data_IF_516905908753
#
_entry.id   IF_516905908753
#
_cell.length_a   1.000
_cell.length_b   1.000
_cell.length_c   1.000
_cell.angle_alpha   90.00
_cell.angle_beta   90.00
_cell.angle_gamma   90.00
#
_symmetry.space_group_name_H-M   'P 1'
#
loop_
_entity.id
_entity.type
_entity.pdbx_description
1 polymer ?
#
# COMPACT_ATOMS: atom_id res chain seq x y z
N UNK A 1 -7.18 6.62 -1.89
CA UNK A 1 -6.11 6.48 -1.81
C UNK A 1 -5.27 6.01 -3.24
N UNK A 2 -3.96 5.46 -3.24
CA UNK A 2 -2.91 5.09 -4.38
C UNK A 2 -2.02 4.01 -3.52
N UNK A 3 -1.76 2.88 -4.56
CA UNK A 3 -1.40 1.62 -4.43
C UNK A 3 0.23 1.67 -5.70
N UNK A 4 1.15 1.31 -5.49
CA UNK A 4 1.82 1.41 -6.66
C UNK A 4 3.44 0.78 -5.98
N UNK A 5 4.31 0.43 -6.66
CA UNK A 5 5.36 -0.36 -6.38
C UNK A 5 6.45 0.32 -7.39
N UNK A 6 6.65 0.77 -8.36
CA UNK A 6 7.43 1.71 -8.94
C UNK A 6 7.96 3.13 -8.92
N UNK A 7 8.75 3.36 -9.18
CA UNK A 7 8.87 5.36 -9.77
C UNK A 7 8.11 5.58 -10.73
N UNK A 8 7.65 5.50 -11.45
CA UNK A 8 6.64 5.82 -12.16
C UNK A 8 5.15 6.02 -11.51
N UNK A 9 5.17 5.58 -10.28
CA UNK A 9 3.59 5.59 -9.20
C UNK A 9 3.71 6.76 -8.33
N UNK A 10 5.42 7.18 -8.22
CA UNK A 10 5.71 8.45 -7.32
C UNK A 10 4.46 9.60 -7.18
N UNK A 11 4.53 10.22 -8.40
CA UNK A 11 3.76 10.70 -8.77
C UNK A 11 1.91 11.11 -8.59
N UNK A 12 1.61 9.56 -8.61
CA UNK A 12 0.43 9.74 -8.23
C UNK A 12 0.52 9.14 -6.46
N UNK A 13 1.20 8.62 -6.03
CA UNK A 13 1.45 8.10 -4.56
C UNK A 13 1.60 9.16 -3.84
N UNK A 14 1.99 10.36 -4.37
CA UNK A 14 2.39 11.63 -3.77
C UNK A 14 1.27 12.66 -3.77
N UNK A 15 0.30 12.63 -5.09
CA UNK A 15 -1.04 13.32 -4.92
C UNK A 15 -2.15 12.79 -4.48
N UNK A 16 -2.14 11.44 -3.76
CA UNK A 16 -3.01 10.94 -2.99
C UNK A 16 -2.85 11.16 -1.53
N UNK A 17 -4.10 11.42 -1.06
CA UNK A 17 -4.19 11.85 0.50
C UNK A 17 -3.82 10.35 1.39
N UNK A 18 -3.75 9.06 1.05
CA UNK A 18 -2.76 8.27 1.30
C UNK A 18 -2.29 7.29 0.06
N UNK A 19 -0.90 7.30 -0.05
CA UNK A 19 0.13 6.67 -1.12
C UNK A 19 1.03 5.84 -0.53
N UNK A 20 0.78 4.66 -0.62
CA UNK A 20 1.54 3.28 -0.32
C UNK A 20 2.39 2.84 -1.43
N UNK A 21 3.92 2.98 -1.24
CA UNK A 21 4.88 1.96 -2.15
C UNK A 21 4.33 0.33 -1.63
N UNK A 22 3.82 -0.17 -2.34
CA UNK A 22 3.90 -1.97 -2.02
C UNK A 22 5.09 -2.58 -2.73
N UNK A 23 6.20 -3.41 -1.56
CA UNK A 23 7.03 -4.19 -2.04
C UNK A 23 7.68 -3.37 -3.28
N UNK A 24 8.06 -2.46 -2.71
CA UNK A 24 9.12 -1.17 -4.21
C UNK A 24 9.93 -1.88 -3.73
N UNK A 25 11.17 -1.35 -4.98
CA UNK A 25 12.49 -0.87 -4.76
C UNK A 25 12.63 0.32 -3.88
N UNK A 26 14.05 0.06 -2.83
CA UNK A 26 13.98 0.76 -1.79
C UNK A 26 14.55 2.52 -2.63
N UNK A 27 14.76 2.74 -3.50
CA UNK A 27 14.92 4.09 -4.16
C UNK A 27 12.99 4.58 -3.79
N UNK A 28 12.11 3.93 -4.32
CA UNK A 28 10.66 4.14 -4.20
C UNK A 28 10.21 3.72 -2.91
N UNK A 29 10.49 3.00 -2.09
CA UNK A 29 10.29 3.22 -0.93
C UNK A 29 10.85 4.56 0.19
N UNK A 30 12.09 5.05 -0.43
CA UNK A 30 12.48 6.29 0.28
C UNK A 30 11.75 7.15 -0.25
N UNK A 31 11.11 7.41 -1.21
CA UNK A 31 10.64 8.79 -1.55
C UNK A 31 9.18 8.48 -0.92
N UNK A 32 8.51 7.35 -1.34
CA UNK A 32 6.97 7.42 -1.04
C UNK A 32 6.75 7.66 0.02
N UNK A 33 5.60 8.47 0.29
CA UNK A 33 5.03 8.58 1.90
C UNK A 33 4.67 7.35 2.42
N UNK A 34 4.04 5.95 2.19
CA UNK A 34 4.01 5.48 3.24
C UNK A 34 4.76 4.16 2.17
N UNK A 35 4.93 2.89 3.08
CA UNK A 35 5.64 1.72 2.56
C UNK A 35 4.44 0.72 3.25
N UNK A 36 4.10 -0.70 2.48
CA UNK A 36 3.99 -1.39 2.95
C UNK A 36 4.54 -2.94 2.22
N UNK A 37 5.56 -3.72 2.85
CA UNK A 37 6.32 -4.51 2.60
C UNK A 37 6.12 -6.10 2.84
N UNK A 38 4.94 -6.48 3.34
CA UNK A 38 4.23 -7.96 3.81
C UNK A 38 4.19 -8.38 2.24
N UNK A 39 4.08 -9.70 2.83
CA UNK A 39 3.78 -10.64 1.67
C UNK A 39 2.54 -10.07 0.18
N UNK A 40 1.29 -10.17 0.77
CA UNK A 40 0.48 -9.69 0.37
C UNK A 40 -0.51 -8.35 0.04
N UNK A 41 -0.89 -7.75 -1.28
CA UNK A 41 -1.95 -7.02 -1.09
C UNK A 41 -2.71 -7.01 0.29
N UNK A 42 -3.85 -8.03 1.19
CA UNK A 42 -4.63 -7.91 1.42
C UNK A 42 -4.43 -7.22 3.09
N UNK A 43 -3.08 -6.62 3.28
CA UNK A 43 -2.99 -5.75 4.53
C UNK A 43 -3.00 -4.50 3.95
N UNK A 44 -3.17 -4.46 3.03
CA UNK A 44 -4.04 -2.76 2.48
C UNK A 44 -5.23 -2.81 2.95
N UNK A 45 -5.89 -3.62 3.33
CA UNK A 45 -7.10 -3.62 3.88
C UNK A 45 -7.67 -2.99 5.47
N UNK A 46 -6.19 -3.53 6.10
CA UNK A 46 -6.19 -2.73 7.09
C UNK A 46 -5.97 -1.12 7.19
N UNK A 47 -5.72 -0.62 5.92
CA UNK A 47 -4.96 0.70 5.82
C UNK A 47 -6.71 1.25 5.36
N UNK A 48 -7.68 0.34 4.94
CA UNK A 48 -9.26 0.90 4.59
C UNK A 48 -10.28 0.97 5.78
N UNK A 49 -9.07 0.03 7.53
CA UNK A 49 -10.03 0.15 8.68
C UNK A 49 -10.84 -0.84 8.48
N UNK A 50 -10.83 -2.29 7.84
CA UNK A 50 -11.12 -3.24 8.19
C UNK A 50 -9.94 -4.14 9.33
N UNK A 51 -11.02 -4.80 10.06
CA UNK A 51 -10.43 -5.68 11.20
C UNK A 51 -9.82 -6.96 10.81
N UNK A 52 -8.90 -7.85 11.46
CA UNK A 52 -8.38 -9.26 10.84
C UNK A 52 -9.72 -9.88 10.47
N UNK A 53 -10.89 -10.26 11.55
CA UNK A 53 -11.91 -11.08 11.36
C UNK A 53 -12.69 -10.92 9.89
N UNK A 54 -13.03 -9.30 9.43
CA UNK A 54 -13.25 -8.92 8.27
C UNK A 54 -12.89 -9.34 7.13
N UNK A 55 -11.03 -9.08 7.14
CA UNK A 55 -10.76 -9.48 6.09
C UNK A 55 -10.80 -11.00 6.22
N UNK A 56 -10.28 -11.71 7.28
CA UNK A 56 -10.64 -13.33 6.71
C UNK A 56 -12.28 -13.77 6.37
N UNK A 57 -12.93 -12.85 6.77
CA UNK A 57 -14.28 -13.21 5.77
C UNK A 57 -14.61 -12.51 4.42
N UNK A 58 -13.70 -11.90 3.60
CA UNK A 58 -13.39 -11.32 2.47
C UNK A 58 -12.43 -11.83 1.60
N UNK A 59 -11.53 -12.72 2.51
CA UNK A 59 -10.36 -13.09 1.00
C UNK A 59 -10.31 -15.20 1.49
N UNK A 60 -11.74 -15.83 2.49
CA UNK A 60 -11.86 -16.83 2.05
C UNK A 60 -12.68 -16.87 1.19
#
# INVERSE_FOLDING_TARGET
MAVGDGANDLLMLHAAGLGVAFRAKEKVQREAPNRLNSESLVDVLYLLGYTGAEIDELVA
#
